data_IF_265377638246
#
_entry.id   IF_265377638246
#
_cell.length_a   1.000
_cell.length_b   1.000
_cell.length_c   1.000
_cell.angle_alpha   90.00
_cell.angle_beta   90.00
_cell.angle_gamma   90.00
#
_symmetry.space_group_name_H-M   'P 1'
#
loop_
_entity.id
_entity.type
_entity.pdbx_description
1 polymer ?
#
# COMPACT_ATOMS: atom_id res chain seq x y z
N UNK A 1 10.00 -2.81 41.50
CA UNK A 1 10.21 -1.46 41.07
C UNK A 1 9.71 -1.57 39.39
N UNK A 2 9.05 -0.70 39.04
CA UNK A 2 8.20 -0.44 37.73
C UNK A 2 9.42 -0.22 36.78
N UNK A 3 9.63 -0.90 35.51
CA UNK A 3 10.40 -0.53 34.23
C UNK A 3 9.03 -0.35 33.61
N UNK A 4 8.89 1.08 33.39
CA UNK A 4 7.95 1.22 32.51
C UNK A 4 8.69 1.84 31.18
N UNK A 5 8.92 1.39 30.24
CA UNK A 5 9.44 1.27 28.74
C UNK A 5 8.06 1.60 27.81
N UNK A 6 7.73 3.12 28.10
CA UNK A 6 6.74 2.93 26.85
C UNK A 6 6.52 2.79 25.72
N UNK A 7 5.35 2.08 25.41
CA UNK A 7 5.35 1.45 23.82
C UNK A 7 5.10 2.72 22.76
N UNK A 8 6.87 2.75 22.48
CA UNK A 8 6.84 3.50 21.29
C UNK A 8 6.90 2.66 19.92
N UNK A 9 6.55 1.04 20.40
CA UNK A 9 6.79 0.40 19.05
C UNK A 9 5.45 -0.05 17.76
N UNK A 10 4.45 1.00 18.14
CA UNK A 10 3.37 0.67 16.92
C UNK A 10 2.98 1.76 16.14
N UNK A 11 4.04 2.95 15.99
CA UNK A 11 3.56 4.09 15.77
C UNK A 11 4.34 3.99 14.09
N UNK A 12 4.93 2.83 13.62
CA UNK A 12 5.78 2.92 12.47
C UNK A 12 5.37 1.88 11.26
N UNK A 13 4.39 1.27 11.84
CA UNK A 13 3.62 0.59 10.45
C UNK A 13 2.86 2.19 9.78
N UNK A 14 4.01 2.26 8.88
CA UNK A 14 4.01 3.10 7.64
C UNK A 14 2.43 2.82 6.93
N UNK A 15 2.09 3.94 6.87
CA UNK A 15 1.35 3.93 5.74
C UNK A 15 1.67 4.12 4.42
N UNK A 16 2.61 3.25 3.86
CA UNK A 16 2.96 3.59 3.01
C UNK A 16 1.70 3.63 1.53
N UNK A 17 1.57 4.97 1.32
CA UNK A 17 1.02 5.26 0.30
C UNK A 17 1.51 5.16 -1.03
N UNK A 18 1.67 4.13 -1.60
CA UNK A 18 2.06 4.44 -3.01
C UNK A 18 1.22 4.76 -4.12
N UNK A 19 2.18 5.99 -4.54
CA UNK A 19 0.95 6.58 -5.83
C UNK A 19 1.62 5.72 -6.97
N UNK A 20 1.20 5.31 -8.03
CA UNK A 20 1.17 4.69 -9.10
C UNK A 20 1.01 5.67 -10.10
N UNK A 21 1.64 6.01 -10.86
CA UNK A 21 1.46 6.74 -12.22
C UNK A 21 1.08 5.59 -13.29
N UNK A 22 -0.43 6.06 -13.67
CA UNK A 22 -0.99 4.85 -14.69
C UNK A 22 -0.40 6.04 -16.40
N UNK A 23 -0.52 5.52 -17.14
CA UNK A 23 -0.58 6.05 -18.72
C UNK A 23 -2.09 5.36 -18.57
N UNK A 24 -3.13 5.78 -18.61
CA UNK A 24 -4.04 5.50 -19.36
C UNK A 24 -4.92 6.13 -20.13
N UNK A 25 -5.48 5.25 -21.40
CA UNK A 25 -5.78 5.29 -22.30
C UNK A 25 -7.17 5.79 -22.16
N UNK A 26 -8.33 6.75 -22.59
CA UNK A 26 -9.21 7.23 -22.24
C UNK A 26 -10.49 6.08 -23.14
N UNK A 27 -10.86 5.04 -22.45
CA UNK A 27 -12.25 4.52 -22.93
C UNK A 27 -13.91 5.27 -22.12
N UNK A 28 -14.40 5.42 -22.42
CA UNK A 28 -15.73 6.13 -21.99
C UNK A 28 -16.70 5.15 -21.01
N UNK A 29 -16.99 5.34 -19.68
CA UNK A 29 -17.94 4.83 -18.78
C UNK A 29 -17.82 6.20 -17.43
N UNK A 30 -18.86 7.04 -18.33
CA UNK A 30 -19.44 8.32 -17.92
C UNK A 30 -20.03 8.66 -16.42
N UNK A 31 -19.49 8.21 -15.43
CA UNK A 31 -20.06 8.73 -13.94
C UNK A 31 -18.73 9.90 -13.43
N UNK A 32 -19.76 10.83 -13.62
CA UNK A 32 -18.38 12.09 -13.22
C UNK A 32 -17.98 11.48 -11.38
N UNK A 33 -17.26 11.55 -11.07
CA UNK A 33 -16.47 11.34 -10.23
C UNK A 33 -17.10 11.68 -8.84
N UNK A 34 -17.99 11.19 -7.91
CA UNK A 34 -18.48 11.86 -6.77
C UNK A 34 -17.48 12.83 -6.04
N UNK A 35 -17.89 14.05 -5.42
CA UNK A 35 -16.70 15.03 -5.10
C UNK A 35 -16.56 14.52 -3.82
N UNK A 36 -14.91 14.50 -3.51
CA UNK A 36 -14.25 14.16 -2.69
C UNK A 36 -15.61 14.38 -1.55
N UNK A 37 -16.04 13.86 -0.27
CA UNK A 37 -16.60 13.80 0.82
C UNK A 37 -15.48 15.20 1.80
N UNK A 38 -15.93 15.48 2.86
CA UNK A 38 -15.08 16.71 3.70
C UNK A 38 -13.87 15.68 4.13
N UNK A 39 -14.21 14.64 4.60
CA UNK A 39 -13.14 13.48 5.17
C UNK A 39 -12.66 13.19 4.22
N UNK A 40 -12.37 12.78 3.40
CA UNK A 40 -11.82 11.97 2.23
C UNK A 40 -10.59 13.46 1.86
N UNK A 41 -11.27 14.69 1.60
CA UNK A 41 -10.55 15.85 1.36
C UNK A 41 -9.34 15.90 2.41
N UNK A 42 -9.89 15.85 3.97
CA UNK A 42 -9.20 15.69 4.90
C UNK A 42 -7.96 14.64 5.20
N UNK A 43 -8.38 13.87 4.73
CA UNK A 43 -7.53 12.32 4.81
C UNK A 43 -6.27 12.24 3.72
N UNK A 44 -6.77 13.16 2.49
CA UNK A 44 -5.71 13.19 1.23
C UNK A 44 -5.10 14.49 1.93
N UNK A 45 -5.44 15.85 2.23
CA UNK A 45 -4.88 16.99 2.91
C UNK A 45 -3.59 16.64 3.88
N UNK A 46 -3.96 15.37 4.81
CA UNK A 46 -2.71 14.87 5.63
C UNK A 46 -1.74 14.12 4.83
N UNK A 47 -2.25 13.21 4.08
CA UNK A 47 -1.40 11.90 3.39
C UNK A 47 -0.32 12.86 2.31
N UNK A 48 -0.79 14.28 1.67
CA UNK A 48 0.03 14.73 0.58
C UNK A 48 0.31 15.88 1.14
N UNK A 49 0.57 16.73 2.52
CA UNK A 49 0.72 17.87 2.94
C UNK A 49 -0.15 19.26 2.32
N UNK A 50 -1.13 18.69 1.65
CA UNK A 50 -1.55 19.88 0.89
C UNK A 50 -1.08 20.32 -0.50
N UNK A 51 -0.27 19.13 -0.85
CA UNK A 51 0.61 19.69 -2.23
C UNK A 51 0.46 19.38 -3.50
N UNK A 52 -1.31 18.56 -3.23
CA UNK A 52 -2.14 17.86 -4.33
C UNK A 52 -3.34 18.41 -4.68
N UNK A 53 -3.35 18.84 -6.21
CA UNK A 53 -4.35 19.49 -6.48
C UNK A 53 -4.96 18.44 -7.45
N UNK A 54 -6.26 17.92 -7.07
CA UNK A 54 -6.92 17.07 -7.48
C UNK A 54 -8.26 17.49 -8.78
N UNK A 55 -7.33 16.87 -9.79
CA UNK A 55 -9.09 16.91 -10.80
C UNK A 55 -9.42 15.42 -11.01
N UNK A 56 -10.76 15.37 -11.11
CA UNK A 56 -11.11 13.79 -11.15
C UNK A 56 -11.39 13.72 -12.74
N UNK A 57 -10.78 12.69 -13.00
CA UNK A 57 -10.85 12.13 -14.69
C UNK A 57 -12.05 10.86 -14.32
N UNK A 58 -11.90 10.51 -15.45
CA UNK A 58 -12.78 9.15 -15.69
C UNK A 58 -12.30 8.11 -15.06
N UNK A 59 -13.12 7.35 -14.16
CA UNK A 59 -12.62 6.18 -13.37
C UNK A 59 -13.08 5.39 -13.69
N UNK A 60 -12.29 4.34 -13.96
CA UNK A 60 -12.86 2.59 -14.39
C UNK A 60 -12.37 1.72 -13.41
N UNK A 61 -13.59 0.06 -13.31
CA UNK A 61 -13.17 -0.37 -12.39
C UNK A 61 -11.96 -0.80 -11.88
N UNK A 62 -11.28 -1.48 -10.95
CA UNK A 62 -10.07 -1.86 -10.60
C UNK A 62 -9.68 -3.26 -11.20
N UNK A 63 -9.98 -3.35 -12.38
CA UNK A 63 -9.61 -4.65 -12.91
C UNK A 63 -8.59 -5.38 -13.68
N UNK A 64 -7.50 -4.32 -13.39
CA UNK A 64 -5.88 -4.69 -13.68
C UNK A 64 -4.95 -4.16 -12.21
N UNK A 65 -5.43 -4.99 -11.45
CA UNK A 65 -4.43 -4.36 -10.10
C UNK A 65 -2.84 -4.24 -10.60
N UNK A 66 -2.42 -5.46 -11.38
CA UNK A 66 -0.78 -5.94 -11.31
C UNK A 66 -0.27 -4.49 -12.40
N UNK A 67 -1.23 -4.06 -13.53
CA UNK A 67 -0.99 -2.73 -14.37
C UNK A 67 -0.52 -1.37 -12.92
N UNK A 68 -1.69 -1.75 -12.27
CA UNK A 68 -1.45 -0.79 -10.58
C UNK A 68 -0.05 -1.23 -10.25
N UNK A 69 0.20 -2.37 -9.61
CA UNK A 69 1.34 -1.96 -8.85
C UNK A 69 2.36 -2.55 -9.84
N UNK A 70 2.32 -2.49 -11.07
CA UNK A 70 3.51 -2.72 -12.05
C UNK A 70 4.91 -3.38 -11.94
N UNK A 71 4.51 -4.43 -11.05
CA UNK A 71 6.00 -4.96 -10.00
C UNK A 71 7.22 -5.31 -11.34
N UNK A 72 8.33 -4.38 -11.57
CA UNK A 72 9.03 -4.56 -12.41
C UNK A 72 10.15 -5.41 -11.38
N UNK A 73 11.12 -5.88 -11.30
CA UNK A 73 12.32 -6.17 -10.58
C UNK A 73 13.99 -5.00 -10.87
N UNK A 74 13.30 -4.05 -11.40
CA UNK A 74 14.38 -3.02 -11.46
C UNK A 74 14.18 -2.34 -10.47
N UNK A 75 15.65 -1.87 -9.68
CA UNK A 75 15.65 -1.09 -8.12
C UNK A 75 14.83 0.21 -8.64
N UNK A 76 13.82 0.59 -7.76
CA UNK A 76 13.53 1.79 -8.01
C UNK A 76 14.22 2.76 -7.00
N UNK A 77 15.03 4.38 -7.66
CA UNK A 77 15.71 5.25 -6.65
C UNK A 77 14.93 6.54 -6.24
N UNK A 78 14.32 5.96 -4.91
CA UNK A 78 13.53 7.47 -4.30
C UNK A 78 14.41 8.44 -3.42
N UNK A 79 14.46 9.71 -3.55
CA UNK A 79 14.40 10.96 -2.83
C UNK A 79 13.64 11.36 -1.84
N UNK A 80 13.76 10.96 -0.54
CA UNK A 80 13.23 10.85 0.41
C UNK A 80 13.48 12.54 0.88
N UNK A 81 12.27 13.60 1.01
CA UNK A 81 12.80 14.72 1.41
C UNK A 81 11.81 14.95 2.91
N UNK A 82 12.45 14.47 4.08
CA UNK A 82 11.59 14.84 4.91
C UNK A 82 10.95 16.30 5.31
N UNK A 83 10.01 16.85 6.12
CA UNK A 83 9.79 18.13 6.43
C UNK A 83 10.86 18.65 7.47
N UNK A 84 11.62 17.98 8.65
CA UNK A 84 12.57 18.11 9.12
C UNK A 84 13.96 16.77 9.24
N UNK A 85 14.89 17.22 8.59
CA UNK A 85 16.71 16.37 8.94
C UNK A 85 16.79 16.77 7.30
N UNK A 86 18.26 15.98 7.34
CA UNK A 86 18.82 15.59 5.88
C UNK A 86 17.80 14.55 4.83
N UNK A 87 17.70 14.92 3.67
CA UNK A 87 17.45 14.32 2.62
C UNK A 87 17.99 12.60 2.66
N UNK A 88 17.29 11.88 2.21
CA UNK A 88 17.89 10.38 1.83
C UNK A 88 17.42 9.30 1.05
N UNK A 89 18.10 8.46 0.45
CA UNK A 89 17.34 8.15 -0.65
C UNK A 89 16.99 6.46 -0.02
N UNK A 90 16.22 5.73 -0.96
CA UNK A 90 15.66 4.92 -0.45
C UNK A 90 15.39 4.02 -1.93
N UNK A 91 16.02 2.79 -1.58
CA UNK A 91 15.99 1.53 -3.22
C UNK A 91 14.76 0.76 -2.90
N UNK A 92 13.58 0.76 -3.42
CA UNK A 92 12.68 -0.02 -3.64
C UNK A 92 13.08 -1.06 -4.56
N UNK A 93 12.59 -2.41 -4.53
CA UNK A 93 12.20 -3.22 -5.64
C UNK A 93 11.89 -4.56 -5.47
N UNK A 94 11.18 -5.35 -6.17
CA UNK A 94 10.38 -6.12 -6.57
C UNK A 94 10.99 -7.44 -6.37
N UNK A 95 11.27 -8.92 -5.85
CA UNK A 95 11.86 -9.64 -6.58
C UNK A 95 10.64 -11.31 -6.21
N UNK A 96 10.46 -11.64 -7.37
CA UNK A 96 9.78 -13.30 -8.00
C UNK A 96 10.34 -13.75 -6.79
N UNK A 97 9.24 -14.59 -5.62
CA UNK A 97 9.37 -15.73 -4.81
C UNK A 97 8.53 -16.70 -5.24
N UNK A 98 7.97 -16.76 -6.16
CA UNK A 98 7.03 -17.74 -7.07
C UNK A 98 6.10 -17.76 -7.73
N UNK A 99 5.67 -18.84 -8.67
CA UNK A 99 4.34 -18.54 -9.37
C UNK A 99 3.21 -20.01 -9.78
N UNK A 100 2.56 -19.73 -9.87
CA UNK A 100 1.27 -20.59 -9.91
C UNK A 100 0.51 -20.15 -10.82
N UNK A 101 -0.12 -20.72 -11.42
CA UNK A 101 -1.54 -20.26 -12.61
C UNK A 101 -2.73 -19.99 -11.66
N UNK A 102 -2.57 -19.61 -10.43
CA UNK A 102 -3.81 -18.80 -10.08
C UNK A 102 -3.30 -17.81 -9.29
N UNK A 103 -1.72 -17.53 -8.93
CA UNK A 103 -0.96 -16.90 -7.92
C UNK A 103 0.30 -16.46 -8.42
N UNK A 104 0.82 -15.18 -8.42
CA UNK A 104 2.03 -14.51 -8.60
C UNK A 104 2.73 -14.37 -6.73
N UNK A 105 3.76 -14.14 -6.21
CA UNK A 105 4.30 -14.14 -5.30
C UNK A 105 5.41 -13.45 -5.31
N UNK A 106 5.90 -12.47 -4.59
CA UNK A 106 6.97 -11.67 -4.78
C UNK A 106 7.19 -10.75 -2.91
N UNK A 107 8.97 -10.72 -3.05
CA UNK A 107 8.68 -9.74 -1.83
C UNK A 107 9.21 -8.41 -2.63
N UNK A 108 8.13 -7.60 -2.26
CA UNK A 108 8.69 -6.39 -2.07
C UNK A 108 9.47 -5.22 -1.05
N UNK A 109 11.09 -4.95 -1.14
CA UNK A 109 11.90 -4.24 -0.75
C UNK A 109 11.73 -3.15 -0.27
N UNK A 110 11.72 -2.62 0.55
CA UNK A 110 11.57 -0.83 0.99
C UNK A 110 13.09 -0.78 1.29
N UNK A 111 13.84 -1.51 2.12
CA UNK A 111 15.21 -1.31 1.92
C UNK A 111 16.43 -2.35 2.30
N UNK A 112 16.99 -2.10 2.70
CA UNK A 112 18.13 -3.30 3.39
C UNK A 112 17.42 -4.30 4.73
N UNK A 113 16.54 -3.63 5.67
CA UNK A 113 15.89 -4.21 6.75
C UNK A 113 14.74 -4.63 6.63
N UNK A 114 13.97 -4.11 5.96
CA UNK A 114 12.49 -4.23 5.55
C UNK A 114 11.89 -4.86 4.47
N UNK A 115 10.97 -5.46 4.13
CA UNK A 115 10.30 -5.94 2.71
C UNK A 115 8.98 -7.09 3.05
N UNK A 116 7.79 -6.38 2.46
CA UNK A 116 6.49 -6.98 2.53
C UNK A 116 6.46 -8.14 1.08
N UNK A 117 5.66 -8.91 2.18
CA UNK A 117 5.11 -10.68 1.07
C UNK A 117 4.10 -10.08 0.55
N UNK A 118 4.18 -10.12 -0.67
CA UNK A 118 2.71 -10.04 -1.21
C UNK A 118 2.24 -11.30 -2.11
N UNK A 119 1.26 -11.03 -2.56
CA UNK A 119 0.67 -11.73 -4.24
C UNK A 119 0.00 -11.65 -4.47
N UNK A 120 -0.59 -11.56 -6.25
CA UNK A 120 -1.46 -11.54 -7.12
C UNK A 120 -1.91 -12.28 -7.45
N UNK A 121 -3.41 -12.51 -7.13
CA UNK A 121 -4.58 -13.61 -7.89
C UNK A 121 -5.53 -13.15 -8.54
N UNK A 122 -5.99 -13.42 -9.35
CA UNK A 122 -7.34 -13.53 -10.37
C UNK A 122 -8.64 -13.40 -8.73
N UNK A 123 -9.65 -12.47 -9.11
CA UNK A 123 -10.42 -11.91 -8.28
C UNK A 123 -10.03 -11.74 -6.73
N UNK A 124 -9.03 -11.87 -6.23
CA UNK A 124 -8.78 -10.81 -5.21
C UNK A 124 -7.72 -9.91 -5.52
N UNK A 125 -6.92 -9.46 -6.60
CA UNK A 125 -6.06 -8.57 -6.87
C UNK A 125 -4.50 -8.59 -6.11
N UNK A 126 -4.14 -7.59 -5.03
CA UNK A 126 -2.68 -7.42 -4.97
C UNK A 126 -3.06 -7.28 -3.69
N UNK A 127 -2.48 -8.46 -2.74
CA UNK A 127 -2.68 -8.14 -0.97
C UNK A 127 -1.36 -8.54 -0.49
N UNK A 128 -1.16 -8.07 0.36
CA UNK A 128 -0.28 -8.30 1.93
C UNK A 128 -0.50 -9.54 2.61
N UNK A 129 0.49 -10.70 2.40
CA UNK A 129 0.89 -11.77 3.35
C UNK A 129 1.63 -11.58 4.51
N UNK A 130 2.36 -10.62 4.64
CA UNK A 130 2.93 -9.96 5.38
C UNK A 130 4.12 -9.06 5.76
N UNK A 131 5.12 -9.41 6.57
CA UNK A 131 6.57 -8.50 6.46
C UNK A 131 7.49 -8.81 7.05
N UNK A 132 8.38 -8.45 6.81
CA UNK A 132 9.40 -8.58 7.44
C UNK A 132 10.43 -7.60 7.76
N UNK A 133 11.01 -7.57 9.02
CA UNK A 133 11.61 -6.34 9.58
C UNK A 133 12.45 -7.07 10.12
N UNK A 134 13.94 -7.15 9.65
CA UNK A 134 15.25 -7.74 10.05
C UNK A 134 15.97 -6.91 10.81
N UNK A 135 15.74 -5.46 11.75
CA UNK A 135 16.35 -4.61 12.05
C UNK A 135 15.83 -5.06 13.35
N UNK A 136 14.48 -5.22 13.67
CA UNK A 136 13.51 -5.84 14.88
C UNK A 136 13.40 -7.25 15.31
N UNK A 137 14.10 -8.01 14.11
CA UNK A 137 13.86 -9.62 14.14
C UNK A 137 12.74 -9.65 14.07
N UNK A 138 11.73 -9.11 13.53
CA UNK A 138 10.20 -9.83 13.59
C UNK A 138 9.60 -10.26 11.84
N UNK A 139 8.81 -11.02 12.26
CA UNK A 139 8.16 -11.35 10.71
C UNK A 139 6.21 -10.93 11.35
N UNK A 140 5.79 -10.01 10.48
CA UNK A 140 4.50 -9.87 10.58
C UNK A 140 3.82 -11.10 9.61
N UNK A 141 2.72 -11.90 9.66
CA UNK A 141 2.07 -12.26 9.23
C UNK A 141 0.13 -11.80 9.39
N UNK A 142 -0.76 -11.73 8.44
CA UNK A 142 -2.17 -11.64 7.86
C UNK A 142 -2.73 -12.72 7.46
N UNK A 143 -4.12 -13.31 8.20
CA UNK A 143 -4.31 -14.44 7.58
C UNK A 143 -6.23 -13.79 7.99
N UNK A 144 -6.92 -13.74 7.33
CA UNK A 144 -6.29 -14.14 5.58
C UNK A 144 -5.35 -12.69 5.20
N UNK A 145 -4.85 -12.97 3.99
CA UNK A 145 -4.09 -11.43 3.85
C UNK A 145 -4.97 -10.02 3.57
N UNK A 146 -4.03 -9.43 3.87
CA UNK A 146 -4.32 -8.04 3.74
C UNK A 146 -4.75 -7.10 2.24
N UNK A 147 -5.59 -6.98 1.74
CA UNK A 147 -6.01 -6.18 0.72
C UNK A 147 -5.17 -5.18 0.83
N UNK A 148 -4.94 -4.89 -0.28
CA UNK A 148 -3.78 -3.79 -0.79
C UNK A 148 -4.15 -3.12 -2.12
N UNK A 149 -4.28 -3.72 -3.57
CA UNK A 149 -5.19 -3.98 -4.80
C UNK A 149 -6.35 -4.52 -4.69
N UNK A 150 -7.86 -4.17 -4.14
CA UNK A 150 -9.02 -4.70 -4.41
C UNK A 150 -8.98 -4.81 -5.95
N UNK A 151 -9.24 -6.01 -6.71
CA UNK A 151 -10.25 -6.56 -7.90
C UNK A 151 -11.33 -5.90 -8.05
N UNK A 152 -11.91 -5.45 -8.72
CA UNK A 152 -13.52 -5.60 -9.67
C UNK A 152 -14.30 -4.27 -8.60
N UNK A 153 -13.19 -3.47 -7.89
CA UNK A 153 -14.08 -2.19 -7.19
C UNK A 153 -14.52 -1.59 -7.83
N UNK A 154 -15.67 -0.83 -8.24
CA UNK A 154 -15.97 0.13 -9.07
C UNK A 154 -15.90 1.34 -8.15
N UNK A 155 -15.95 2.65 -8.98
CA UNK A 155 -15.99 4.03 -8.21
C UNK A 155 -17.03 4.08 -7.01
N UNK A 156 -16.59 4.84 -5.97
CA UNK A 156 -17.51 4.76 -4.70
C UNK A 156 -18.05 3.58 -3.83
N UNK A 157 -17.37 2.32 -3.93
CA UNK A 157 -17.30 1.20 -3.28
C UNK A 157 -16.58 0.92 -2.72
N UNK A 158 -17.03 -0.10 -1.48
CA UNK A 158 -15.96 -0.31 -0.50
C UNK A 158 -16.33 -1.74 -0.49
N UNK A 159 -14.55 -2.44 0.03
CA UNK A 159 -14.46 -3.83 0.65
C UNK A 159 -13.54 -3.19 1.82
N UNK A 160 -14.69 -4.39 3.06
CA UNK A 160 -14.08 -4.49 4.23
C UNK A 160 -13.75 -6.00 4.53
N UNK A 161 -12.43 -5.66 5.43
CA UNK A 161 -12.19 -7.23 5.76
C UNK A 161 -11.68 -6.83 7.38
N UNK A 162 -11.39 -8.04 7.73
CA UNK A 162 -10.76 -8.61 8.78
C UNK A 162 -9.60 -9.46 8.90
N UNK A 163 -8.59 -8.88 9.64
CA UNK A 163 -7.35 -9.91 9.31
C UNK A 163 -6.95 -10.16 10.28
N UNK A 164 -6.12 -11.27 11.10
CA UNK A 164 -5.67 -11.88 12.07
C UNK A 164 -4.00 -10.91 11.66
N UNK A 165 -3.41 -10.82 12.89
CA UNK A 165 -2.01 -10.44 12.61
C UNK A 165 -1.35 -11.07 13.52
N UNK A 166 -0.67 -11.58 13.50
CA UNK A 166 0.73 -12.57 14.02
C UNK A 166 2.06 -11.87 13.69
N UNK A 167 2.96 -11.47 14.87
CA UNK A 167 4.04 -10.91 14.98
C UNK A 167 5.40 -11.78 15.42
N UNK A 168 5.92 -12.62 14.68
CA UNK A 168 6.74 -13.74 15.25
C UNK A 168 8.35 -13.06 15.51
N UNK A 169 8.71 -13.73 16.45
CA UNK A 169 10.28 -13.73 16.48
C UNK A 169 11.26 -14.66 15.02
N UNK A 170 11.75 -13.41 14.08
CA UNK A 170 12.66 -13.98 12.88
C UNK A 170 13.44 -15.28 13.12
N UNK A 171 14.28 -15.46 14.71
CA UNK A 171 15.13 -16.32 15.08
C UNK A 171 14.10 -17.70 15.15
N UNK A 172 13.00 -17.69 15.66
CA UNK A 172 12.27 -18.60 16.23
C UNK A 172 11.00 -18.06 15.97
N UNK A 173 10.35 -18.61 14.80
CA UNK A 173 8.97 -18.29 13.89
C UNK A 173 8.22 -19.04 14.67
N UNK A 174 7.89 -20.08 15.59
CA UNK A 174 7.12 -20.65 16.49
C UNK A 174 6.67 -20.04 17.73
N UNK A 175 7.59 -19.02 18.35
CA UNK A 175 7.37 -17.75 19.02
C UNK A 175 6.26 -16.55 18.41
N UNK A 176 5.32 -16.59 19.14
CA UNK A 176 4.77 -15.37 18.92
C UNK A 176 4.66 -14.11 19.77
N UNK A 177 4.78 -13.11 19.34
CA UNK A 177 5.66 -11.96 20.51
C UNK A 177 4.44 -11.37 20.68
N UNK A 178 3.53 -10.69 19.35
CA UNK A 178 2.43 -10.13 19.07
C UNK A 178 0.97 -10.85 18.19
N UNK A 179 -0.42 -10.35 19.00
CA UNK A 179 -1.04 -11.24 18.10
C UNK A 179 -2.47 -9.98 18.13
N UNK A 180 -2.90 -9.84 16.99
CA UNK A 180 -4.31 -8.88 17.19
C UNK A 180 -5.21 -9.07 16.09
N UNK A 181 -6.45 -8.27 15.77
CA UNK A 181 -7.10 -8.17 14.71
C UNK A 181 -7.07 -6.42 14.02
N UNK A 182 -7.09 -6.68 12.87
CA UNK A 182 -7.37 -5.29 12.35
C UNK A 182 -8.24 -5.44 11.09
N UNK A 183 -8.97 -4.44 11.86
CA UNK A 183 -10.17 -4.07 11.02
C UNK A 183 -9.88 -3.06 9.47
N UNK A 184 -10.29 -3.23 8.46
CA UNK A 184 -10.14 -2.29 7.31
C UNK A 184 -11.34 -2.14 6.44
N UNK A 185 -11.51 -0.88 5.92
CA UNK A 185 -12.51 -0.47 4.69
C UNK A 185 -11.47 0.17 3.59
N UNK A 186 -11.45 -0.70 2.47
CA UNK A 186 -10.86 -0.21 1.05
C UNK A 186 -12.01 0.52 0.45
N UNK A 187 -11.93 2.02 0.08
CA UNK A 187 -12.99 2.25 -0.40
C UNK A 187 -12.26 2.73 -1.66
N UNK A 188 -12.83 2.65 -3.51
CA UNK A 188 -11.74 3.33 -4.15
C UNK A 188 -13.08 4.28 -4.89
N UNK A 189 -12.07 5.60 -4.33
CA UNK A 189 -12.75 7.04 -4.74
C UNK A 189 -12.59 7.49 -6.01
N UNK A 190 -12.14 6.87 -6.97
CA UNK A 190 -11.91 6.68 -8.32
C UNK A 190 -10.54 7.09 -8.85
N UNK A 191 -10.38 7.67 -9.60
CA UNK A 191 -9.34 8.42 -11.02
C UNK A 191 -9.00 9.65 -10.72
N UNK A 192 -7.85 9.97 -10.51
CA UNK A 192 -7.60 11.75 -10.34
C UNK A 192 -5.97 11.99 -10.95
N UNK A 193 -6.09 13.44 -11.54
CA UNK A 193 -5.04 13.83 -11.84
C UNK A 193 -4.40 14.73 -10.57
N UNK A 194 -3.39 14.38 -10.55
CA UNK A 194 -2.72 15.00 -9.75
C UNK A 194 -1.29 15.59 -9.79
N UNK A 195 -1.17 17.09 -9.35
CA UNK A 195 0.22 17.85 -9.80
C UNK A 195 1.09 17.73 -8.58
N UNK A 196 1.93 17.23 -8.25
CA UNK A 196 3.11 17.22 -7.73
C UNK A 196 4.43 18.26 -7.76
N UNK A 197 5.60 18.63 -6.73
CA UNK A 197 6.29 19.26 -7.08
C UNK A 197 7.48 18.84 -8.34
N UNK A 198 7.38 17.17 -8.45
CA UNK A 198 8.19 16.70 -9.42
C UNK A 198 7.26 16.59 -11.26
N UNK A 199 6.03 17.01 -11.00
CA UNK A 199 5.05 16.64 -11.96
C UNK A 199 3.66 16.75 -11.93
N UNK A 200 2.84 15.97 -13.07
CA UNK A 200 1.37 15.99 -12.87
C UNK A 200 1.26 14.51 -13.59
N UNK A 201 0.19 13.52 -13.00
CA UNK A 201 0.52 12.11 -12.38
C UNK A 201 -1.08 11.77 -12.24
N UNK A 202 -1.47 10.99 -13.42
CA UNK A 202 -2.74 9.92 -13.30
C UNK A 202 -2.71 9.23 -12.01
N UNK A 203 -3.84 9.01 -10.90
CA UNK A 203 -3.28 8.19 -9.85
C UNK A 203 -4.54 7.85 -9.18
N UNK A 204 -4.97 6.73 -9.02
CA UNK A 204 -6.22 5.88 -8.35
C UNK A 204 -6.26 5.81 -6.83
N UNK A 205 -7.20 5.98 -6.49
CA UNK A 205 -7.43 6.51 -4.84
C UNK A 205 -8.30 5.52 -4.62
#
# INVERSE_FOLDING_TARGET
MSVGTSCRLIRRVLALLITFSVTLKAAAVESAPEAFTTEDRRILEIGFHGALRYHPISAEVLDEPRALLAPDEMPHVFRVIPETGPESEETHRFVGIGETPERTRFEYHLNASESQLMSLSEGQGVVIEGAIDRKEGVKTEFQPPKPLIPQSLSPGQSLSAVTKVRVLDLAHPEKVRHSGELHLTLTHLGSFHGKVPSGEYGTVL
#
